data_IF_138241727836
#
_entry.id   IF_138241727836
#
_cell.length_a   1.000
_cell.length_b   1.000
_cell.length_c   1.000
_cell.angle_alpha   90.00
_cell.angle_beta   90.00
_cell.angle_gamma   90.00
#
_symmetry.space_group_name_H-M   'P 1'
#
loop_
_entity.id
_entity.type
_entity.pdbx_description
1 polymer ?
#
# COMPACT_ATOMS: atom_id res chain seq x y z
N UNK A 1 -12.09 -18.54 -33.75
CA UNK A 1 -12.35 -17.96 -32.60
C UNK A 1 -11.82 -16.92 -32.22
N UNK A 2 -12.17 -15.86 -31.82
CA UNK A 2 -12.21 -14.36 -31.57
C UNK A 2 -11.77 -14.32 -29.85
N UNK A 3 -10.20 -13.93 -30.35
CA UNK A 3 -9.58 -13.81 -28.74
C UNK A 3 -10.11 -12.65 -28.21
N UNK A 4 -10.76 -12.76 -26.90
CA UNK A 4 -11.80 -11.85 -26.54
C UNK A 4 -10.76 -11.12 -25.09
N UNK A 5 -9.98 -10.34 -26.05
CA UNK A 5 -9.34 -9.11 -25.07
C UNK A 5 -10.01 -8.22 -24.63
N UNK A 6 -10.87 -8.53 -23.64
CA UNK A 6 -11.39 -7.57 -22.68
C UNK A 6 -10.55 -6.78 -22.00
N UNK A 7 -10.69 -5.24 -22.94
CA UNK A 7 -9.52 -4.47 -22.06
C UNK A 7 -9.85 -4.41 -20.46
N UNK A 8 -8.86 -4.84 -20.19
CA UNK A 8 -8.48 -4.86 -18.74
C UNK A 8 -8.15 -3.47 -18.10
N UNK A 9 -9.19 -2.63 -18.06
CA UNK A 9 -8.66 -1.06 -16.96
C UNK A 9 -7.64 -1.44 -16.13
N UNK A 10 -7.04 -0.95 -16.03
CA UNK A 10 -5.99 -0.61 -14.28
C UNK A 10 -6.68 -0.11 -13.47
N UNK A 11 -6.37 -1.18 -12.51
CA UNK A 11 -6.79 -0.67 -11.05
C UNK A 11 -6.90 0.87 -11.07
N UNK A 12 -5.88 1.75 -11.26
CA UNK A 12 -4.85 2.86 -10.97
C UNK A 12 -4.34 2.99 -12.01
N UNK A 13 -4.92 4.73 -12.61
CA UNK A 13 -4.30 5.11 -13.78
C UNK A 13 -3.70 6.53 -13.12
N UNK A 14 -2.77 6.65 -13.90
CA UNK A 14 -1.85 8.29 -14.07
C UNK A 14 -1.39 8.62 -15.10
N UNK A 15 -2.38 9.47 -15.56
CA UNK A 15 -1.94 9.70 -17.62
C UNK A 15 -1.33 11.73 -17.25
N UNK A 16 -0.19 11.77 -17.78
CA UNK A 16 0.30 12.98 -18.26
C UNK A 16 0.11 13.87 -16.82
N UNK A 17 0.78 13.43 -15.77
CA UNK A 17 0.32 14.05 -14.57
C UNK A 17 1.68 14.80 -14.68
N UNK A 18 1.45 16.24 -14.50
CA UNK A 18 2.43 17.07 -14.34
C UNK A 18 2.57 17.70 -12.79
N UNK A 19 3.48 18.06 -11.69
CA UNK A 19 2.92 18.78 -10.44
C UNK A 19 4.49 19.78 -10.30
N UNK A 20 4.31 20.89 -9.60
CA UNK A 20 5.05 21.68 -9.44
C UNK A 20 5.01 22.08 -7.93
N UNK A 21 6.46 22.39 -7.32
CA UNK A 21 6.33 22.78 -5.97
C UNK A 21 6.42 24.06 -6.28
N UNK A 22 5.80 25.32 -4.98
CA UNK A 22 5.74 26.04 -5.04
C UNK A 22 7.08 26.86 -5.38
N UNK A 23 8.09 26.25 -4.84
CA UNK A 23 9.42 27.05 -4.95
C UNK A 23 10.66 26.02 -5.70
N UNK A 24 10.08 25.82 -6.79
CA UNK A 24 10.75 25.05 -7.57
C UNK A 24 10.98 25.02 -8.95
N UNK A 25 12.39 25.14 -9.62
CA UNK A 25 12.15 25.32 -11.08
C UNK A 25 11.59 24.45 -12.07
N UNK A 26 11.53 23.22 -11.51
CA UNK A 26 11.61 22.13 -12.53
C UNK A 26 10.27 21.27 -11.69
N UNK A 27 9.34 20.88 -12.35
CA UNK A 27 8.52 20.30 -12.33
C UNK A 27 8.82 18.86 -11.17
N UNK A 28 8.13 18.38 -10.31
CA UNK A 28 8.37 17.65 -9.68
C UNK A 28 7.92 16.17 -10.43
N UNK A 29 6.97 16.31 -11.27
CA UNK A 29 6.47 14.99 -11.99
C UNK A 29 6.06 16.00 -13.51
N UNK A 30 6.66 15.67 -14.46
CA UNK A 30 6.80 16.14 -16.24
C UNK A 30 6.22 15.06 -16.82
N UNK A 31 4.82 15.06 -17.37
CA UNK A 31 3.87 14.05 -18.25
C UNK A 31 3.82 12.33 -17.08
N UNK A 32 4.05 12.48 -15.75
CA UNK A 32 4.24 11.04 -15.25
C UNK A 32 2.99 10.50 -16.25
N UNK A 33 2.93 9.31 -16.84
CA UNK A 33 2.48 8.01 -16.93
C UNK A 33 2.72 6.71 -16.14
N UNK A 34 1.31 6.04 -15.81
CA UNK A 34 1.53 5.30 -14.16
C UNK A 34 0.46 4.12 -14.12
N UNK A 35 0.53 3.16 -14.34
CA UNK A 35 -0.75 1.72 -14.27
C UNK A 35 -0.45 0.58 -13.55
N UNK A 36 -1.21 0.56 -12.51
CA UNK A 36 -1.31 -0.55 -11.40
C UNK A 36 -2.87 -1.30 -11.86
N UNK A 37 -2.41 -2.46 -12.42
CA UNK A 37 -3.47 -3.77 -13.06
C UNK A 37 -3.37 -4.62 -11.99
N UNK A 38 -4.92 -5.22 -11.58
CA UNK A 38 -5.72 -5.95 -10.74
C UNK A 38 -4.89 -7.03 -10.94
N UNK A 39 -4.55 -7.48 -9.64
CA UNK A 39 -3.20 -8.79 -9.14
C UNK A 39 -1.60 -8.61 -9.58
N UNK A 40 -1.71 -7.51 -9.60
CA UNK A 40 -0.08 -7.55 -10.07
C UNK A 40 0.78 -7.13 -8.87
N UNK A 41 2.12 -7.11 -8.88
CA UNK A 41 2.92 -7.47 -8.32
C UNK A 41 4.09 -6.01 -9.08
N UNK A 42 3.89 -4.23 -8.54
CA UNK A 42 4.78 -3.48 -8.86
C UNK A 42 5.15 -2.93 -8.14
N UNK A 43 7.21 -2.67 -8.41
CA UNK A 43 7.89 -2.11 -7.57
C UNK A 43 8.26 -1.02 -8.51
N UNK A 44 8.09 -0.02 -7.71
CA UNK A 44 8.19 1.64 -7.97
C UNK A 44 9.91 1.87 -7.40
N UNK A 45 10.64 2.35 -8.62
CA UNK A 45 12.08 2.41 -8.14
C UNK A 45 12.39 3.84 -8.43
N UNK A 46 13.23 4.58 -7.40
CA UNK A 46 13.75 5.75 -7.52
C UNK A 46 14.81 6.44 -6.33
N UNK A 47 15.46 7.54 -6.87
CA UNK A 47 16.24 7.80 -5.95
C UNK A 47 15.63 8.16 -5.09
N UNK A 48 15.87 8.33 -3.62
CA UNK A 48 15.33 9.04 -2.30
C UNK A 48 14.97 10.57 -2.90
N UNK A 49 13.54 10.84 -2.70
CA UNK A 49 13.39 12.16 -2.36
C UNK A 49 11.69 12.60 -2.36
N UNK A 50 11.03 13.54 -2.60
CA UNK A 50 9.76 14.20 -2.21
C UNK A 50 8.65 13.35 -2.97
N UNK A 51 8.98 12.93 -4.50
CA UNK A 51 8.09 12.52 -5.58
C UNK A 51 7.45 10.95 -5.23
N UNK A 52 8.11 10.21 -4.10
CA UNK A 52 7.19 9.06 -3.94
C UNK A 52 6.20 9.17 -2.90
N UNK A 53 6.32 9.75 -2.22
CA UNK A 53 5.31 10.34 -1.20
C UNK A 53 4.25 11.27 -1.78
N UNK A 54 4.85 11.95 -3.10
CA UNK A 54 3.83 12.46 -3.43
C UNK A 54 2.69 11.96 -4.21
N UNK A 55 3.66 11.11 -5.42
CA UNK A 55 2.79 9.58 -5.87
C UNK A 55 1.57 9.27 -4.91
N UNK A 56 2.27 8.49 -3.70
CA UNK A 56 1.02 7.90 -2.97
C UNK A 56 -0.06 9.39 -2.54
N UNK A 57 0.36 10.03 -2.27
CA UNK A 57 -0.80 11.55 -1.79
C UNK A 57 -1.74 11.13 -3.12
N UNK A 58 -1.41 11.25 -4.52
CA UNK A 58 -2.63 11.23 -5.82
C UNK A 58 -3.12 10.13 -5.46
N UNK A 59 -2.38 9.12 -5.41
CA UNK A 59 -3.23 7.66 -5.18
C UNK A 59 -4.50 6.98 -4.36
N UNK A 60 -3.73 7.80 -2.95
CA UNK A 60 -4.68 7.57 -1.89
C UNK A 60 -5.57 8.63 -1.94
N UNK A 61 -5.76 9.81 -2.72
CA UNK A 61 -6.48 10.86 -2.63
C UNK A 61 -6.73 11.71 -1.84
N UNK A 62 -5.33 12.21 -1.22
CA UNK A 62 -4.86 12.72 -0.22
C UNK A 62 -4.40 13.96 -0.97
N UNK A 63 -4.24 13.98 -2.00
CA UNK A 63 -3.73 15.22 -2.60
C UNK A 63 -4.46 15.66 -4.19
N UNK A 64 -5.51 16.15 -4.00
CA UNK A 64 -6.45 16.47 -5.49
C UNK A 64 -5.73 16.24 -6.71
N UNK A 65 -6.31 15.74 -7.77
CA UNK A 65 -5.35 15.24 -8.87
C UNK A 65 -6.62 16.10 -9.79
N UNK A 66 -5.86 17.10 -10.83
CA UNK A 66 -6.30 17.49 -12.03
C UNK A 66 -7.09 16.54 -12.62
N UNK A 67 -7.96 17.27 -13.58
CA UNK A 67 -8.46 16.75 -14.43
C UNK A 67 -8.14 15.66 -15.44
N UNK A 68 -8.73 14.93 -15.61
CA UNK A 68 -7.92 12.97 -16.32
C UNK A 68 -6.62 13.04 -16.01
N UNK A 69 -6.46 13.07 -14.75
CA UNK A 69 -4.78 12.97 -14.92
C UNK A 69 -4.83 11.89 -13.99
N UNK A 70 -5.31 11.30 -12.89
CA UNK A 70 -5.66 10.26 -11.94
C UNK A 70 -7.07 9.58 -11.70
N UNK A 71 -6.51 8.43 -12.32
CA UNK A 71 -8.17 7.42 -12.13
C UNK A 71 -8.15 6.58 -11.52
N UNK A 72 -9.24 5.63 -10.78
CA UNK A 72 -9.41 4.62 -9.92
C UNK A 72 -10.58 3.93 -11.06
N UNK A 73 -10.07 2.68 -11.03
CA UNK A 73 -10.95 2.24 -12.57
C UNK A 73 -11.23 2.62 -13.79
N UNK A 74 -12.41 3.37 -13.72
CA UNK A 74 -12.24 4.28 -15.10
C UNK A 74 -13.01 5.74 -14.16
N UNK A 75 -13.13 5.75 -13.19
CA UNK A 75 -13.36 6.84 -12.67
C UNK A 75 -12.41 8.26 -12.04
N UNK A 76 -12.33 9.18 -12.69
CA UNK A 76 -11.61 10.28 -12.51
C UNK A 76 -11.62 10.94 -11.48
N UNK A 77 -10.73 10.72 -10.62
CA UNK A 77 -11.03 11.01 -9.24
C UNK A 77 -10.59 12.36 -8.97
N UNK A 78 -10.81 13.42 -9.44
CA UNK A 78 -10.50 14.71 -9.64
C UNK A 78 -12.15 15.29 -9.64
N UNK A 79 -13.26 14.08 -10.11
CA UNK A 79 -14.20 14.47 -9.02
C UNK A 79 -14.62 13.67 -8.10
N UNK A 80 -14.34 13.34 -7.36
CA UNK A 80 -14.59 12.49 -6.16
C UNK A 80 -14.74 13.92 -4.92
N UNK A 81 -16.11 13.21 -4.52
CA UNK A 81 -15.94 14.75 -3.35
C UNK A 81 -15.26 13.46 -1.98
N UNK A 82 -15.78 14.37 -0.76
CA UNK A 82 -14.92 13.59 0.57
C UNK A 82 -15.47 12.63 0.92
N UNK A 83 -16.84 12.22 0.77
CA UNK A 83 -17.26 10.63 1.07
C UNK A 83 -16.87 10.05 -0.03
N UNK A 84 -16.23 9.87 -1.22
CA UNK A 84 -15.84 9.17 -2.53
C UNK A 84 -14.73 8.67 -1.80
N UNK A 85 -13.85 10.04 -1.37
CA UNK A 85 -12.55 9.41 -1.07
C UNK A 85 -12.13 8.56 0.00
N UNK A 86 -12.80 8.36 0.94
CA UNK A 86 -13.36 8.02 2.23
C UNK A 86 -13.50 6.63 1.96
N UNK A 87 -14.87 6.39 0.67
CA UNK A 87 -15.04 4.98 0.78
C UNK A 87 -13.88 4.28 -0.42
N UNK A 88 -13.12 5.16 -1.19
CA UNK A 88 -12.19 4.70 -1.93
C UNK A 88 -11.06 4.78 -0.62
N UNK A 89 -10.61 4.95 0.27
CA UNK A 89 -9.11 4.35 1.04
C UNK A 89 -9.52 3.55 1.83
N UNK A 90 -11.15 3.18 2.42
CA UNK A 90 -11.71 1.88 2.65
C UNK A 90 -10.80 0.58 2.14
N UNK A 91 -10.59 0.90 0.66
CA UNK A 91 -10.42 -0.20 0.03
C UNK A 91 -9.00 -0.29 -0.58
N UNK A 92 -8.40 0.23 0.42
CA UNK A 92 -6.71 0.68 -0.27
C UNK A 92 -6.00 -0.03 1.30
N UNK A 93 -5.27 -0.74 1.45
CA UNK A 93 -4.11 -1.09 2.37
C UNK A 93 -2.82 -0.43 2.06
N UNK A 94 -2.67 0.82 3.42
CA UNK A 94 -1.37 1.39 3.07
C UNK A 94 -0.30 0.83 4.36
N UNK A 95 1.18 0.68 3.79
CA UNK A 95 1.92 0.88 5.19
C UNK A 95 2.45 1.72 4.61
N UNK A 96 3.33 2.15 5.74
CA UNK A 96 4.21 3.75 5.92
C UNK A 96 5.32 3.44 5.99
N UNK A 97 6.24 4.39 5.51
CA UNK A 97 8.17 4.44 6.19
C UNK A 97 7.94 4.48 7.45
N UNK A 98 7.28 5.27 8.84
CA UNK A 98 6.97 5.62 9.71
C UNK A 98 5.90 4.50 10.09
N UNK A 99 5.23 3.36 10.12
CA UNK A 99 4.76 2.96 10.16
C UNK A 99 3.19 3.38 10.65
N UNK A 100 2.58 4.33 11.42
CA UNK A 100 1.80 5.22 11.28
C UNK A 100 1.06 4.55 12.58
N UNK A 101 1.55 4.11 13.04
CA UNK A 101 0.74 3.07 14.43
C UNK A 101 -0.13 4.00 15.19
N UNK A 102 -1.25 3.80 15.94
CA UNK A 102 -1.12 4.98 17.15
C UNK A 102 -1.03 4.21 18.30
N UNK A 103 0.13 4.98 18.81
CA UNK A 103 0.67 4.49 19.40
C UNK A 103 0.17 4.37 21.25
N UNK A 104 -0.97 5.07 21.60
CA UNK A 104 -1.65 5.04 22.67
C UNK A 104 -2.99 3.58 22.25
N UNK A 105 -2.86 3.04 21.59
CA UNK A 105 -3.26 1.76 21.24
C UNK A 105 -2.43 0.37 21.27
N UNK A 106 -3.18 -0.65 21.71
CA UNK A 106 -2.45 -1.84 21.93
C UNK A 106 -2.33 -2.08 20.40
N UNK A 107 -1.23 -3.71 19.99
CA UNK A 107 -1.41 -4.21 18.84
C UNK A 107 -2.86 -4.70 17.96
N UNK A 108 -3.46 -4.98 18.99
CA UNK A 108 -4.70 -5.98 18.43
C UNK A 108 -5.62 -4.04 18.41
N UNK A 109 -5.86 -3.23 19.03
CA UNK A 109 -6.50 -2.19 18.92
C UNK A 109 -6.05 -1.49 17.00
N UNK A 110 -4.73 -1.38 16.99
CA UNK A 110 -4.28 -0.66 15.95
C UNK A 110 -4.90 -1.76 14.65
N UNK A 111 -4.33 -2.68 14.74
CA UNK A 111 -4.88 -4.07 13.26
C UNK A 111 -6.55 -3.90 13.60
N UNK A 112 -6.92 -3.88 14.38
CA UNK A 112 -8.62 -3.82 13.69
C UNK A 112 -9.44 -2.63 14.25
N UNK A 113 -8.64 -1.31 14.13
CA UNK A 113 -8.94 0.21 13.77
C UNK A 113 -9.71 0.22 12.29
N UNK A 114 -9.85 -0.14 11.54
CA UNK A 114 -10.39 -0.44 10.39
C UNK A 114 -11.76 -0.99 10.04
N UNK A 115 -11.48 -2.16 10.33
CA UNK A 115 -12.56 -2.46 10.55
C UNK A 115 -13.74 -1.67 11.88
N UNK A 116 -13.17 -1.24 13.08
CA UNK A 116 -14.26 -0.64 13.63
C UNK A 116 -14.73 0.78 13.29
N UNK A 117 -13.78 1.65 12.06
CA UNK A 117 -14.44 2.22 11.58
C UNK A 117 -15.36 2.01 10.48
N UNK A 118 -15.55 0.75 9.89
CA UNK A 118 -17.01 -0.04 9.15
C UNK A 118 -17.95 -0.42 9.73
N UNK A 119 -18.15 0.00 11.18
CA UNK A 119 -19.15 -0.83 12.27
C UNK A 119 -19.28 -2.20 12.11
N UNK A 120 -18.27 -3.40 11.61
CA UNK A 120 -18.35 -4.67 11.37
C UNK A 120 -18.39 -4.99 12.77
N UNK A 121 -19.13 -6.39 12.99
CA UNK A 121 -19.34 -6.82 14.14
C UNK A 121 -18.14 -7.68 14.89
N UNK A 122 -18.64 -7.51 16.26
CA UNK A 122 -17.31 -7.98 17.06
C UNK A 122 -16.74 -9.75 16.58
N UNK A 123 -17.93 -10.34 16.16
CA UNK A 123 -17.83 -11.63 15.94
C UNK A 123 -16.83 -11.71 14.61
N UNK A 124 -17.26 -10.77 13.48
CA UNK A 124 -16.38 -10.47 12.26
C UNK A 124 -14.78 -10.14 12.50
N UNK A 125 -14.81 -9.27 13.64
CA UNK A 125 -13.45 -8.61 13.96
C UNK A 125 -12.90 -9.63 14.22
N UNK A 126 -13.31 -10.47 15.55
CA UNK A 126 -12.38 -11.29 15.94
C UNK A 126 -11.92 -12.74 15.20
N UNK A 127 -13.18 -12.92 14.39
CA UNK A 127 -12.36 -13.91 13.06
C UNK A 127 -10.97 -13.38 12.26
N UNK A 128 -11.16 -12.34 11.55
CA UNK A 128 -10.58 -11.74 10.83
C UNK A 128 -9.38 -11.67 11.52
N UNK A 129 -9.12 -10.99 12.62
CA UNK A 129 -8.22 -10.48 13.61
C UNK A 129 -7.64 -11.78 13.89
N UNK A 130 -7.93 -12.89 14.30
CA UNK A 130 -7.41 -14.49 14.47
C UNK A 130 -6.59 -14.76 13.59
N UNK A 131 -7.43 -14.71 11.80
CA UNK A 131 -6.64 -15.04 10.83
C UNK A 131 -5.38 -13.99 10.36
N UNK A 132 -5.29 -12.87 10.74
CA UNK A 132 -4.29 -12.03 10.10
C UNK A 132 -3.52 -12.31 11.19
N UNK A 133 -3.24 -12.47 12.59
CA UNK A 133 -2.28 -12.50 13.18
C UNK A 133 -1.38 -14.11 12.80
N UNK A 134 -2.29 -15.42 12.92
CA UNK A 134 -1.96 -16.27 12.89
C UNK A 134 -0.91 -16.41 11.56
N UNK A 135 -1.33 -15.25 10.66
CA UNK A 135 -0.53 -15.53 9.18
C UNK A 135 0.62 -15.12 9.54
N UNK A 136 0.59 -13.64 10.25
CA UNK A 136 1.60 -12.87 10.53
C UNK A 136 2.50 -13.17 11.66
N UNK A 137 2.37 -13.99 12.00
CA UNK A 137 2.95 -14.83 13.29
C UNK A 137 3.55 -13.92 14.14
N UNK A 138 2.10 -12.89 14.55
CA UNK A 138 2.33 -11.87 15.61
C UNK A 138 1.75 -12.02 17.00
N UNK A 139 0.76 -13.19 16.96
CA UNK A 139 -0.23 -13.68 18.52
C UNK A 139 0.40 -13.40 19.67
N UNK A 140 1.65 -13.54 20.16
CA UNK A 140 2.09 -13.43 21.36
C UNK A 140 2.41 -11.45 21.35
N UNK A 141 2.33 -11.14 20.57
CA UNK A 141 2.57 -9.27 20.92
C UNK A 141 0.74 -8.86 21.02
N UNK A 142 -0.10 -9.38 21.15
CA UNK A 142 -1.15 -8.73 20.56
C UNK A 142 -1.61 -7.35 21.65
N UNK A 143 -1.30 -8.31 23.17
CA UNK A 143 -1.63 -7.21 24.60
C UNK A 143 -0.79 -6.20 24.23
N UNK A 144 0.63 -6.00 23.67
CA UNK A 144 1.49 -4.79 23.97
C UNK A 144 1.15 -3.65 23.47
N UNK A 145 1.74 -3.10 23.75
CA UNK A 145 1.39 -1.20 23.60
C UNK A 145 2.56 -1.13 21.82
N UNK A 146 1.83 -0.56 21.03
CA UNK A 146 2.73 0.07 20.08
C UNK A 146 4.28 0.42 20.32
N UNK A 147 4.41 1.19 21.42
CA UNK A 147 5.81 1.86 22.12
C UNK A 147 6.55 1.07 22.38
N UNK A 148 6.30 -0.12 22.70
CA UNK A 148 7.39 -1.33 23.40
C UNK A 148 7.68 -2.33 22.37
N UNK A 149 7.58 -2.15 21.14
CA UNK A 149 7.50 -3.09 19.51
C UNK A 149 8.86 -2.43 19.57
N UNK A 150 10.03 -3.62 18.85
CA UNK A 150 10.95 -3.23 17.65
C UNK A 150 10.37 -2.77 16.13
N UNK A 151 11.52 -2.17 15.82
CA UNK A 151 10.89 -1.64 14.53
C UNK A 151 10.71 -2.65 13.25
N UNK A 152 11.12 -4.29 13.67
CA UNK A 152 10.53 -5.38 12.46
C UNK A 152 8.32 -5.49 13.34
N UNK A 153 8.51 -5.68 14.52
CA UNK A 153 7.01 -6.01 15.18
C UNK A 153 6.01 -4.70 14.77
N UNK A 154 6.59 -3.40 15.04
CA UNK A 154 6.05 -2.71 14.31
C UNK A 154 5.66 -2.93 12.88
N UNK A 155 6.52 -3.26 11.97
CA UNK A 155 6.00 -2.98 10.61
C UNK A 155 5.39 -4.58 10.04
N UNK A 156 5.25 -5.44 10.92
CA UNK A 156 4.53 -6.24 11.13
C UNK A 156 2.90 -6.18 11.19
N UNK A 157 2.72 -5.27 12.52
CA UNK A 157 1.38 -5.16 12.86
C UNK A 157 1.01 -3.97 11.98
N UNK A 158 1.67 -2.68 11.88
CA UNK A 158 1.39 -1.64 9.65
C UNK A 158 0.21 -3.05 8.50
N UNK A 159 1.55 -4.15 8.81
CA UNK A 159 1.09 -4.99 7.59
C UNK A 159 -0.37 -5.48 7.77
N UNK A 160 -0.21 -6.15 8.99
CA UNK A 160 -1.70 -6.67 9.48
C UNK A 160 -2.65 -5.69 9.46
N UNK A 161 -2.46 -4.16 9.40
CA UNK A 161 -3.49 -3.57 9.69
C UNK A 161 -4.02 -2.86 8.20
N UNK A 162 -3.12 -3.29 7.51
CA UNK A 162 -2.99 -2.80 5.67
C UNK A 162 -4.43 -4.07 4.98
N UNK A 163 -4.10 -5.11 5.52
CA UNK A 163 -4.77 -6.21 4.90
C UNK A 163 -5.66 -6.77 5.86
N UNK A 164 -5.90 -6.51 7.08
CA UNK A 164 -7.32 -7.16 7.61
C UNK A 164 -8.83 -6.44 7.03
N UNK A 165 -9.01 -5.77 6.03
CA UNK A 165 -10.36 -5.26 5.89
C UNK A 165 -10.29 -5.71 4.34
N UNK A 166 -9.28 -6.74 3.93
CA UNK A 166 -9.35 -7.25 1.94
C UNK A 166 -9.34 -6.28 1.40
N UNK A 167 -8.20 -5.41 1.10
CA UNK A 167 -8.08 -4.10 0.21
C UNK A 167 -8.06 -4.79 -1.57
N UNK A 168 -8.34 -3.86 -2.00
CA UNK A 168 -8.39 -4.58 -3.47
C UNK A 168 -6.85 -4.24 -3.98
N UNK A 169 -6.23 -3.39 -3.35
CA UNK A 169 -4.26 -3.20 -3.64
C UNK A 169 -3.97 -2.53 -2.41
N UNK A 170 -2.42 -2.71 -1.96
CA UNK A 170 -1.86 -2.22 -0.48
C UNK A 170 -0.84 -1.74 -1.36
N UNK A 171 -0.57 -0.13 -1.08
CA UNK A 171 0.27 0.20 -1.24
C UNK A 171 1.78 0.43 0.39
N UNK A 172 3.01 -0.17 -0.44
CA UNK A 172 3.92 -0.33 0.78
C UNK A 172 5.21 1.15 0.38
N UNK A 173 5.20 1.61 1.21
CA UNK A 173 6.45 2.88 1.21
C UNK A 173 7.68 2.33 1.99
N UNK A 174 8.67 2.30 1.43
CA UNK A 174 9.90 1.80 2.20
C UNK A 174 9.34 0.69 3.50
N UNK A 175 8.93 -0.24 3.11
CA UNK A 175 8.18 -1.16 4.15
C UNK A 175 9.76 -1.83 5.19
N UNK A 176 10.88 -1.65 4.18
CA UNK A 176 11.88 -2.52 4.77
C UNK A 176 13.02 -1.12 5.51
N UNK A 177 12.66 -0.29 5.82
CA UNK A 177 13.75 1.12 6.12
C UNK A 177 13.74 0.76 7.81
N UNK A 178 15.07 0.71 7.53
CA UNK A 178 15.68 0.47 8.92
C UNK A 178 15.81 -0.92 9.62
N UNK A 179 15.36 -1.92 8.66
CA UNK A 179 15.22 -3.28 9.03
C UNK A 179 16.53 -3.96 8.73
N UNK A 180 17.25 -5.07 9.73
CA UNK A 180 18.04 -6.41 9.00
C UNK A 180 17.70 -6.91 7.70
N UNK A 181 18.74 -7.67 6.85
CA UNK A 181 18.56 -8.34 5.70
C UNK A 181 17.73 -9.53 6.04
N UNK A 182 17.56 -10.21 7.44
CA UNK A 182 16.99 -11.00 7.67
C UNK A 182 15.49 -10.77 7.78
N UNK A 183 14.96 -9.24 8.07
CA UNK A 183 13.92 -9.00 8.66
C UNK A 183 13.35 -8.35 7.06
N UNK A 184 13.99 -8.00 6.17
CA UNK A 184 13.68 -7.25 4.84
C UNK A 184 13.26 -8.55 3.73
N UNK A 185 13.65 -10.06 4.35
CA UNK A 185 13.08 -10.54 3.31
C UNK A 185 11.43 -11.49 3.82
N UNK A 186 11.65 -11.32 5.38
CA UNK A 186 10.36 -11.74 5.78
C UNK A 186 9.03 -10.83 5.37
N UNK A 187 9.56 -9.46 5.46
CA UNK A 187 8.78 -8.75 4.76
C UNK A 187 8.63 -8.67 3.63
N UNK A 188 9.52 -9.17 2.51
CA UNK A 188 9.72 -9.64 1.14
C UNK A 188 8.39 -10.37 1.15
N UNK A 189 8.45 -11.66 1.87
CA UNK A 189 7.69 -12.71 2.16
C UNK A 189 6.69 -12.72 1.80
N UNK A 190 5.85 -12.03 2.55
CA UNK A 190 4.85 -11.58 3.30
C UNK A 190 4.11 -10.74 2.24
N UNK A 191 4.75 -9.95 1.67
CA UNK A 191 4.00 -9.31 0.25
C UNK A 191 3.83 -9.73 -0.73
N UNK A 192 4.61 -10.97 -0.96
CA UNK A 192 4.75 -12.02 -1.79
C UNK A 192 3.29 -13.01 -1.66
N UNK A 193 3.42 -13.14 -0.70
CA UNK A 193 1.92 -14.12 -0.11
C UNK A 193 0.84 -13.08 -0.18
N UNK A 194 0.92 -11.79 0.08
CA UNK A 194 -0.63 -10.90 0.13
C UNK A 194 -0.62 -11.27 -1.32
N UNK A 195 0.50 -10.30 -2.39
CA UNK A 195 -0.10 -10.99 -3.33
C UNK A 195 -0.39 -12.15 -4.21
N UNK A 196 0.15 -13.07 -3.95
CA UNK A 196 -0.83 -14.17 -4.05
C UNK A 196 -2.29 -14.84 -3.65
N UNK A 197 -2.75 -14.01 -2.60
CA UNK A 197 -3.99 -13.97 -2.33
C UNK A 197 -4.80 -13.25 -3.03
N UNK A 198 -4.43 -12.52 -4.15
CA UNK A 198 -5.44 -11.85 -4.70
C UNK A 198 -5.33 -9.98 -4.81
N UNK A 199 -4.35 -9.82 -4.55
CA UNK A 199 -4.22 -8.56 -4.14
C UNK A 199 -2.86 -7.93 -4.82
N UNK A 200 -3.58 -6.93 -5.12
CA UNK A 200 -2.58 -5.27 -6.09
C UNK A 200 -1.69 -5.16 -5.31
N UNK A 201 -0.40 -5.37 -5.20
CA UNK A 201 0.73 -4.53 -4.78
C UNK A 201 1.43 -3.71 -5.42
N UNK A 202 2.03 -2.61 -4.79
CA UNK A 202 2.22 -1.11 -4.90
C UNK A 202 3.42 -1.32 -4.14
N UNK A 203 4.63 -1.44 -4.34
CA UNK A 203 6.11 -1.62 -3.45
C UNK A 203 6.69 -0.41 -4.04
N UNK A 204 6.77 0.62 -3.10
CA UNK A 204 8.07 1.39 -3.47
C UNK A 204 9.02 1.56 -2.48
N UNK A 205 10.31 1.10 -3.13
CA UNK A 205 11.26 0.99 -2.62
C UNK A 205 12.74 1.50 -3.01
N UNK A 206 13.60 2.20 -2.45
CA UNK A 206 14.90 2.33 -2.96
C UNK A 206 15.93 0.91 -2.56
N UNK A 207 15.85 -0.09 -1.60
CA UNK A 207 16.11 -0.93 -1.33
C UNK A 207 16.51 -2.06 -3.01
N UNK A 208 17.73 -2.31 -2.57
CA UNK A 208 17.81 -3.30 -4.45
C UNK A 208 17.85 -4.75 -4.00
N UNK A 209 18.55 -4.93 -2.47
CA UNK A 209 18.27 -6.77 -1.88
C UNK A 209 16.84 -6.67 -1.96
N UNK A 210 15.75 -5.86 -1.21
CA UNK A 210 14.20 -6.32 -1.47
C UNK A 210 14.17 -6.14 -2.83
N UNK A 211 14.11 -5.65 -3.71
CA UNK A 211 14.22 -5.38 -5.08
C UNK A 211 14.37 -6.92 -5.93
N UNK A 212 16.09 -7.68 -5.76
CA UNK A 212 16.24 -8.62 -6.13
C UNK A 212 15.85 -9.77 -5.78
N UNK A 213 15.51 -10.21 -4.26
CA UNK A 213 14.64 -11.16 -3.61
C UNK A 213 13.54 -11.34 -3.93
N UNK A 214 12.92 -10.31 -3.73
CA UNK A 214 11.09 -10.59 -4.54
C UNK A 214 10.88 -10.75 -5.98
N UNK A 215 11.93 -10.15 -6.90
CA UNK A 215 11.95 -10.82 -8.30
C UNK A 215 12.40 -12.32 -8.49
N UNK A 216 13.67 -12.80 -7.70
CA UNK A 216 13.86 -14.16 -7.44
C UNK A 216 12.41 -15.04 -7.19
N UNK A 217 11.28 -14.54 -6.45
CA UNK A 217 10.57 -15.34 -5.84
C UNK A 217 9.36 -14.82 -6.57
N UNK A 218 8.34 -14.06 -7.81
CA UNK A 218 7.77 -13.74 -8.19
C UNK A 218 7.75 -13.14 -9.20
N UNK A 219 7.23 -12.93 -10.42
CA UNK A 219 6.54 -12.09 -11.58
C UNK A 219 6.37 -10.49 -10.81
N UNK A 220 7.18 -9.75 -11.43
CA UNK A 220 6.74 -8.42 -11.11
C UNK A 220 7.07 -7.27 -11.72
N UNK A 221 6.17 -6.11 -12.22
CA UNK A 221 6.28 -5.18 -12.75
C UNK A 221 7.37 -3.76 -12.41
N UNK A 222 8.37 -3.35 -12.81
CA UNK A 222 9.38 -2.39 -12.56
C UNK A 222 8.86 -1.13 -12.82
N UNK A 223 8.61 -0.51 -12.30
CA UNK A 223 8.56 1.27 -13.14
C UNK A 223 9.62 2.21 -12.29
N UNK A 224 10.16 2.62 -12.97
CA UNK A 224 11.16 3.39 -13.11
C UNK A 224 11.16 5.11 -13.21
N UNK A 225 11.20 5.91 -11.23
CA UNK A 225 11.30 7.45 -11.99
C UNK A 225 12.69 7.80 -12.26
#
# INVERSE_FOLDING_TARGET
MADNQKERFPLIAIKDLTRWYPDSREPLFKKLNFELSKGEFTIVVGKSGIWKSTLVKFIIGQLRPYTRTVYYKMDDMAHFNDEDVQQYRRKIGIVFQDYKLISSLSVKENIVYPLRLENESDNSIQAKYRTITQKLHIEDINKLTCKTLSGWEKQKVAIARAMINDPEFIIADEPTWNLDRECTKEIGDLLIEANKMWNTIMLITHDMNLLDYIKSKTKVNIFKM
#
